data_IF_991669768188
#
_entry.id   IF_991669768188
#
_cell.length_a   1.000
_cell.length_b   1.000
_cell.length_c   1.000
_cell.angle_alpha   90.00
_cell.angle_beta   90.00
_cell.angle_gamma   90.00
#
_symmetry.space_group_name_H-M   'P 1'
#
loop_
_entity.id
_entity.type
_entity.pdbx_description
1 polymer ?
#
# COMPACT_ATOMS: atom_id res chain seq x y z
N UNK A 1 -4.21 12.83 65.49
CA UNK A 1 -5.11 11.55 64.83
C UNK A 1 -5.06 11.22 63.68
N UNK A 2 -5.20 10.29 63.01
CA UNK A 2 -6.22 9.68 62.56
C UNK A 2 -7.24 10.84 61.60
N UNK A 3 -7.70 10.90 60.13
CA UNK A 3 -7.97 9.27 59.40
C UNK A 3 -7.71 9.89 57.83
N UNK A 4 -6.75 8.67 57.34
CA UNK A 4 -6.48 8.49 56.15
C UNK A 4 -7.64 8.68 55.39
N UNK A 5 -8.18 9.24 54.13
CA UNK A 5 -9.39 9.31 53.29
C UNK A 5 -9.00 8.53 51.70
N UNK A 6 -8.27 7.47 51.55
CA UNK A 6 -8.30 6.68 50.41
C UNK A 6 -9.55 7.01 49.57
N UNK A 7 -8.87 7.58 48.51
CA UNK A 7 -10.09 8.19 47.37
C UNK A 7 -9.48 7.20 46.39
N UNK A 8 -10.16 5.89 46.19
CA UNK A 8 -10.31 4.53 45.26
C UNK A 8 -10.55 5.30 44.05
N UNK A 9 -10.28 5.64 43.46
CA UNK A 9 -9.89 6.00 41.78
C UNK A 9 -10.48 4.87 41.49
N UNK A 10 -11.74 3.49 41.30
CA UNK A 10 -11.88 2.90 40.50
C UNK A 10 -11.78 3.27 39.14
N UNK A 11 -10.65 2.82 38.26
CA UNK A 11 -10.86 2.98 36.21
C UNK A 11 -11.85 1.46 36.39
N UNK A 12 -13.41 2.36 35.59
CA UNK A 12 -13.87 1.21 34.94
C UNK A 12 -13.19 1.02 33.34
N UNK A 13 -12.26 0.47 33.36
CA UNK A 13 -11.99 -0.21 32.13
C UNK A 13 -13.41 -0.58 31.43
N UNK A 14 -14.18 0.13 30.76
CA UNK A 14 -15.00 -0.28 29.94
C UNK A 14 -14.62 -1.30 28.54
N UNK A 15 -14.32 -2.43 28.86
CA UNK A 15 -13.71 -3.30 28.07
C UNK A 15 -14.70 -3.52 26.60
N UNK A 16 -13.96 -2.77 25.85
CA UNK A 16 -15.11 -2.78 24.11
C UNK A 16 -15.11 -4.11 24.19
N UNK A 17 -15.88 -5.04 24.25
CA UNK A 17 -16.29 -5.95 23.27
C UNK A 17 -16.15 -5.66 21.63
N UNK A 18 -15.78 -5.62 20.87
CA UNK A 18 -15.70 -5.90 19.39
C UNK A 18 -16.59 -6.87 19.22
N UNK A 19 -17.71 -6.95 18.91
CA UNK A 19 -18.35 -7.98 18.42
C UNK A 19 -17.78 -8.76 17.35
N UNK A 20 -17.11 -9.85 17.03
CA UNK A 20 -16.35 -10.16 15.40
C UNK A 20 -16.88 -11.60 14.84
N UNK A 21 -17.73 -10.51 13.63
CA UNK A 21 -17.88 -11.80 13.18
C UNK A 21 -17.80 -11.42 11.44
N UNK A 22 -17.38 -10.12 11.33
CA UNK A 22 -16.84 -9.86 9.76
C UNK A 22 -15.88 -8.61 9.46
N UNK A 23 -14.71 -8.51 10.15
CA UNK A 23 -13.77 -7.67 9.91
C UNK A 23 -13.30 -7.21 8.92
N UNK A 24 -12.87 -6.57 8.39
CA UNK A 24 -12.28 -5.64 7.20
C UNK A 24 -11.22 -5.41 7.73
N UNK A 25 -10.09 -6.20 6.24
CA UNK A 25 -8.42 -6.39 6.88
C UNK A 25 -8.08 -5.63 5.67
N UNK A 26 -6.61 -5.40 5.65
CA UNK A 26 -6.12 -4.69 4.38
C UNK A 26 -4.47 -5.30 4.91
N UNK A 27 -3.88 -5.58 3.25
CA UNK A 27 -2.60 -6.38 3.23
C UNK A 27 -1.87 -5.51 2.05
N UNK A 28 -0.57 -5.70 2.03
CA UNK A 28 0.07 -5.02 0.89
C UNK A 28 0.28 -6.60 -0.22
N UNK A 29 -0.54 -6.25 -1.62
CA UNK A 29 -0.06 -7.07 -3.08
C UNK A 29 1.12 -7.27 -3.55
N UNK A 30 1.70 -8.08 -3.84
CA UNK A 30 2.98 -8.05 -4.59
C UNK A 30 2.75 -7.49 -6.04
N UNK A 31 3.36 -6.35 -6.27
CA UNK A 31 4.00 -5.97 -7.63
C UNK A 31 4.79 -6.96 -8.70
N UNK A 32 3.61 -7.19 -9.69
CA UNK A 32 4.50 -8.32 -10.60
C UNK A 32 5.16 -7.43 -11.77
N UNK A 33 3.95 -6.45 -12.14
CA UNK A 33 4.85 -5.54 -13.19
C UNK A 33 4.34 -4.42 -13.39
N UNK A 34 5.37 -3.18 -13.94
CA UNK A 34 4.58 -2.00 -14.30
C UNK A 34 4.73 -1.60 -15.19
N UNK A 35 3.98 -0.89 -16.13
CA UNK A 35 4.32 -0.11 -17.48
C UNK A 35 4.47 1.36 -17.43
N UNK A 36 5.87 1.69 -17.27
CA UNK A 36 5.68 3.43 -17.22
C UNK A 36 6.70 3.95 -18.87
N UNK A 37 6.44 4.77 -18.83
CA UNK A 37 7.26 5.32 -20.02
C UNK A 37 8.75 5.60 -19.68
N UNK A 38 9.65 5.79 -21.17
CA UNK A 38 11.05 5.78 -20.86
C UNK A 38 11.38 7.37 -20.47
N UNK A 39 10.48 8.00 -20.44
CA UNK A 39 10.52 9.45 -19.88
C UNK A 39 9.25 10.27 -19.36
N UNK A 40 9.11 10.84 -18.96
CA UNK A 40 8.29 11.63 -17.85
C UNK A 40 8.85 13.06 -18.17
N UNK A 41 7.54 14.05 -18.49
CA UNK A 41 7.40 15.54 -18.80
C UNK A 41 7.53 16.34 -17.58
N UNK A 42 7.54 17.18 -16.95
CA UNK A 42 7.68 18.10 -15.64
C UNK A 42 6.41 18.91 -15.87
N UNK A 43 5.66 18.80 -14.85
CA UNK A 43 4.32 19.38 -14.69
C UNK A 43 2.92 18.38 -15.02
N UNK A 44 3.62 17.56 -15.84
CA UNK A 44 2.54 16.53 -16.55
C UNK A 44 1.37 15.59 -15.62
N UNK A 45 0.82 14.85 -16.04
CA UNK A 45 0.18 13.72 -15.20
C UNK A 45 -0.16 12.79 -16.05
N UNK A 46 0.40 11.45 -15.34
CA UNK A 46 0.20 10.33 -16.13
C UNK A 46 -0.32 8.94 -14.90
N UNK A 47 -0.81 8.52 -15.63
CA UNK A 47 -1.56 6.99 -15.52
C UNK A 47 -0.88 5.76 -15.49
N UNK A 48 0.28 5.31 -14.63
CA UNK A 48 0.64 4.12 -14.31
C UNK A 48 0.05 2.68 -14.46
N UNK A 49 0.28 1.67 -15.30
CA UNK A 49 -0.68 0.44 -15.11
C UNK A 49 0.66 -0.38 -14.49
N UNK A 50 0.19 -0.80 -12.50
CA UNK A 50 0.46 -1.74 -11.89
C UNK A 50 0.07 -2.95 -12.13
N UNK A 51 0.28 -3.77 -12.47
CA UNK A 51 0.05 -5.46 -12.46
C UNK A 51 0.48 -5.98 -10.60
N UNK A 52 -0.43 -6.84 -10.24
CA UNK A 52 -0.32 -6.77 -9.34
C UNK A 52 -0.74 -8.74 -8.88
N UNK A 53 -0.21 -9.45 -8.04
CA UNK A 53 -0.95 -10.81 -7.30
C UNK A 53 -1.50 -10.25 -6.06
N UNK A 54 -2.93 -10.62 -6.20
CA UNK A 54 -3.77 -11.00 -4.92
C UNK A 54 -3.45 -12.23 -4.24
N UNK A 55 -3.77 -12.48 -2.87
CA UNK A 55 -3.81 -13.54 -1.97
C UNK A 55 -4.83 -15.14 -2.43
N UNK A 56 -5.85 -14.19 -3.01
CA UNK A 56 -7.34 -15.14 -2.91
C UNK A 56 -8.18 -14.24 -3.77
N UNK A 57 -9.27 -14.76 -4.87
CA UNK A 57 -10.66 -14.51 -5.14
C UNK A 57 -11.34 -13.11 -4.06
N UNK A 58 -11.22 -13.21 -3.05
CA UNK A 58 -11.59 -12.49 -1.72
C UNK A 58 -11.12 -11.02 -1.70
N UNK A 59 -10.14 -10.82 -2.22
CA UNK A 59 -9.29 -9.85 -1.92
C UNK A 59 -9.28 -8.82 -3.25
N UNK A 60 -9.18 -7.44 -3.34
CA UNK A 60 -9.83 -6.39 -3.92
C UNK A 60 -9.13 -5.41 -3.77
N UNK A 61 -8.98 -4.22 -4.63
CA UNK A 61 -7.49 -3.30 -4.96
C UNK A 61 -8.59 -2.59 -3.73
N UNK A 62 -7.78 -1.66 -2.74
CA UNK A 62 -8.24 -0.80 -2.08
C UNK A 62 -7.64 0.88 -2.58
N UNK A 63 -6.81 0.67 -2.93
CA UNK A 63 -5.86 1.86 -2.81
C UNK A 63 -4.46 1.39 -2.84
N UNK A 64 -3.23 2.77 -3.40
CA UNK A 64 -2.13 2.50 -2.97
C UNK A 64 -1.50 3.21 -1.70
N UNK A 65 -0.64 2.40 -1.34
CA UNK A 65 0.30 3.07 -0.12
C UNK A 65 1.54 3.70 -1.12
N UNK A 66 1.48 4.82 -0.71
CA UNK A 66 2.56 6.11 -1.58
C UNK A 66 3.03 6.78 -0.44
N UNK A 67 4.72 6.32 -0.43
CA UNK A 67 5.80 7.35 -0.08
C UNK A 67 6.52 8.37 -0.48
N UNK A 68 7.36 9.51 -0.51
CA UNK A 68 8.10 10.08 -1.12
C UNK A 68 9.05 10.61 -0.30
N UNK A 69 10.52 10.26 -1.07
CA UNK A 69 11.58 10.81 -0.23
C UNK A 69 12.44 11.36 -1.22
N UNK A 70 12.53 12.64 -1.56
CA UNK A 70 13.28 13.14 -2.45
C UNK A 70 12.97 12.45 -3.89
N UNK A 71 13.56 12.45 -4.95
CA UNK A 71 13.66 11.94 -6.10
C UNK A 71 12.57 10.14 -5.89
N UNK A 72 12.65 9.44 -4.61
CA UNK A 72 12.51 7.99 -4.91
C UNK A 72 11.03 8.04 -4.17
N UNK A 73 9.99 7.36 -4.76
CA UNK A 73 8.78 6.86 -4.66
C UNK A 73 8.38 5.81 -4.27
N UNK A 74 8.17 5.61 -3.22
CA UNK A 74 8.13 3.59 -3.16
C UNK A 74 6.33 3.67 -3.25
N UNK A 75 6.15 2.74 -3.80
CA UNK A 75 4.84 2.27 -3.89
C UNK A 75 3.79 1.37 -3.33
N UNK A 76 2.91 0.53 -2.51
CA UNK A 76 2.47 -0.72 -2.09
C UNK A 76 1.30 -0.53 -2.67
N UNK A 77 0.78 -1.51 -3.39
CA UNK A 77 -0.83 -1.94 -3.53
C UNK A 77 -1.38 -2.39 -2.13
N UNK A 78 -2.55 -1.94 -2.12
CA UNK A 78 -3.09 -2.27 -0.72
C UNK A 78 -4.25 -2.91 -1.40
N UNK A 79 -4.60 -4.34 -0.82
CA UNK A 79 -5.63 -5.36 -0.82
C UNK A 79 -6.29 -5.24 0.63
N UNK A 80 -7.50 -4.95 0.29
CA UNK A 80 -8.81 -5.25 1.04
C UNK A 80 -9.46 -6.80 1.18
N UNK A 81 -9.77 -7.10 2.26
CA UNK A 81 -10.71 -8.62 2.34
C UNK A 81 -11.32 -8.73 3.53
N UNK A 82 -12.48 -9.68 3.79
CA UNK A 82 -12.89 -10.25 5.19
C UNK A 82 -12.71 -11.41 5.28
N UNK A 83 -12.24 -11.32 6.71
CA UNK A 83 -12.11 -12.55 7.01
C UNK A 83 -13.13 -13.47 7.23
N UNK A 84 -14.30 -13.44 7.89
CA UNK A 84 -15.54 -14.17 7.26
C UNK A 84 -15.64 -14.74 6.15
N UNK A 85 -15.37 -14.53 5.37
CA UNK A 85 -15.69 -14.89 3.65
C UNK A 85 -14.62 -16.36 3.56
N UNK A 86 -15.58 -17.32 3.64
CA UNK A 86 -14.36 -18.72 3.11
C UNK A 86 -14.74 -19.32 2.14
N UNK A 87 -15.43 -18.71 1.40
CA UNK A 87 -15.44 -18.95 -0.34
C UNK A 87 -14.70 -18.33 -1.02
N UNK A 88 -13.52 -18.08 -0.59
CA UNK A 88 -12.19 -17.97 -1.29
C UNK A 88 -11.31 -18.86 -1.80
N UNK A 89 -10.83 -18.34 -3.44
CA UNK A 89 -10.46 -19.18 -4.52
C UNK A 89 -8.71 -18.75 -4.48
N UNK A 90 -7.51 -19.44 -3.63
CA UNK A 90 -5.91 -19.05 -4.24
C UNK A 90 -5.40 -19.80 -5.36
N UNK A 91 -6.35 -20.38 -6.59
CA UNK A 91 -6.10 -21.04 -7.60
C UNK A 91 -6.56 -20.20 -8.30
N UNK A 92 -5.84 -20.25 -9.72
CA UNK A 92 -6.50 -19.80 -11.34
C UNK A 92 -5.54 -18.29 -11.14
N UNK A 93 -6.10 -17.75 -12.05
CA UNK A 93 -5.39 -16.22 -12.40
C UNK A 93 -6.10 -14.85 -11.61
N UNK A 94 -5.22 -14.49 -10.40
CA UNK A 94 -5.30 -13.72 -9.32
C UNK A 94 -4.01 -12.33 -9.75
N UNK A 95 -3.70 -12.10 -10.70
CA UNK A 95 -3.66 -10.74 -11.07
C UNK A 95 -4.57 -10.02 -11.46
N UNK A 96 -4.21 -8.49 -11.14
CA UNK A 96 -5.02 -7.38 -11.79
C UNK A 96 -4.26 -6.09 -11.87
N UNK A 97 -4.86 -5.49 -12.63
CA UNK A 97 -4.02 -4.03 -12.86
C UNK A 97 -4.65 -3.02 -12.16
N UNK A 98 -3.97 -2.09 -11.58
CA UNK A 98 -4.48 -0.93 -10.83
C UNK A 98 -3.80 0.20 -11.45
N UNK A 99 -4.44 1.29 -11.58
CA UNK A 99 -4.32 2.66 -12.18
C UNK A 99 -3.50 3.89 -10.98
N UNK A 100 -2.23 3.86 -11.25
CA UNK A 100 -1.50 5.21 -10.25
C UNK A 100 -1.26 6.28 -10.77
N UNK A 101 -2.16 7.03 -10.79
CA UNK A 101 -1.81 8.60 -10.96
C UNK A 101 -1.11 9.00 -10.17
N UNK A 102 0.21 9.83 -11.04
CA UNK A 102 1.19 10.55 -10.91
C UNK A 102 1.10 11.99 -11.36
N UNK A 103 1.57 12.85 -10.54
CA UNK A 103 2.25 13.80 -11.03
C UNK A 103 3.40 14.47 -11.06
N UNK A 104 3.87 15.15 -12.21
CA UNK A 104 5.66 15.09 -12.31
C UNK A 104 6.00 16.39 -11.78
N UNK A 105 6.19 16.28 -10.60
CA UNK A 105 6.76 17.68 -9.74
C UNK A 105 8.68 18.43 -9.92
N UNK A 106 9.25 17.65 -10.86
CA UNK A 106 10.68 17.78 -10.77
C UNK A 106 10.86 17.92 -12.18
N UNK A 107 12.19 17.95 -12.60
CA UNK A 107 13.09 18.41 -13.47
C UNK A 107 13.89 17.20 -14.22
N UNK A 108 14.60 16.50 -12.82
CA UNK A 108 15.67 15.69 -12.93
C UNK A 108 15.33 14.16 -13.31
N UNK A 109 14.47 13.37 -12.12
CA UNK A 109 14.67 12.09 -12.47
C UNK A 109 13.52 11.17 -11.18
N UNK A 110 13.36 10.15 -11.22
CA UNK A 110 12.57 9.90 -10.34
C UNK A 110 12.82 8.29 -10.29
N UNK A 111 13.07 7.47 -8.79
CA UNK A 111 13.51 6.57 -8.84
C UNK A 111 12.33 5.87 -8.10
N UNK A 112 11.72 5.13 -9.04
CA UNK A 112 10.46 3.92 -8.43
C UNK A 112 10.66 2.89 -7.52
N UNK A 113 10.08 2.58 -6.82
CA UNK A 113 10.02 1.55 -6.20
C UNK A 113 9.04 0.58 -5.41
N UNK A 114 8.48 -0.37 -6.62
CA UNK A 114 7.02 -1.02 -5.83
C UNK A 114 7.79 -2.17 -5.25
N UNK A 115 6.87 -2.38 -4.55
CA UNK A 115 7.65 -3.35 -3.58
C UNK A 115 6.81 -4.76 -4.35
N UNK A 116 7.48 -5.56 -3.99
CA UNK A 116 7.19 -7.08 -4.26
C UNK A 116 6.67 -8.36 -3.65
N UNK A 117 6.80 -7.84 -1.93
CA UNK A 117 7.08 -8.79 -1.10
C UNK A 117 7.97 -8.43 -0.24
N UNK A 118 8.66 -9.47 0.81
CA UNK A 118 9.35 -10.13 2.02
C UNK A 118 9.98 -11.70 0.83
N UNK A 119 11.87 -10.93 1.33
CA UNK A 119 12.62 -12.06 1.43
C UNK A 119 12.42 -13.22 2.00
N UNK A 120 13.53 -13.99 1.85
CA UNK A 120 12.98 -15.56 3.02
C UNK A 120 14.04 -15.02 4.55
N UNK A 121 14.44 -13.87 4.55
CA UNK A 121 14.73 -13.52 6.04
C UNK A 121 13.93 -12.10 6.31
N UNK A 122 13.21 -11.77 5.80
CA UNK A 122 11.58 -11.06 6.15
C UNK A 122 12.27 -9.26 5.60
N UNK A 123 13.29 -8.91 4.82
CA UNK A 123 13.51 -7.96 4.09
C UNK A 123 12.57 -7.68 2.78
N UNK A 124 12.32 -6.11 2.66
CA UNK A 124 11.16 -5.87 1.63
C UNK A 124 12.10 -5.58 0.48
N UNK A 125 11.33 -6.49 -0.70
CA UNK A 125 12.11 -6.55 -1.96
C UNK A 125 11.44 -5.72 -2.77
N UNK A 126 11.35 -4.71 -4.07
CA UNK A 126 11.52 -4.01 -4.85
C UNK A 126 11.78 -3.83 -6.73
N UNK A 127 10.43 -3.82 -6.71
CA UNK A 127 11.05 -3.59 -8.31
C UNK A 127 11.55 -2.20 -8.56
N UNK A 128 12.56 -1.78 -9.14
CA UNK A 128 13.11 -0.27 -8.77
C UNK A 128 13.32 -0.30 -10.60
N UNK A 129 12.98 1.42 -10.94
CA UNK A 129 12.92 1.58 -11.85
C UNK A 129 12.98 2.88 -11.68
N UNK A 130 14.18 3.80 -12.39
CA UNK A 130 14.64 5.24 -12.74
C UNK A 130 14.08 5.36 -13.92
N UNK A 131 13.65 6.62 -13.93
CA UNK A 131 12.53 7.11 -15.07
C UNK A 131 13.58 8.84 -15.10
N UNK A 132 13.80 9.21 -15.94
CA UNK A 132 14.27 10.47 -16.44
C UNK A 132 13.17 12.08 -16.92
N UNK A 133 13.63 13.00 -16.31
CA UNK A 133 12.68 13.86 -16.32
C UNK A 133 12.74 15.05 -17.77
N UNK A 134 12.02 15.43 -18.31
CA UNK A 134 12.50 16.11 -19.57
C UNK A 134 11.48 17.14 -18.81
N UNK A 135 12.09 18.29 -18.62
CA UNK A 135 12.31 20.04 -18.23
C UNK A 135 10.63 20.44 -18.90
N UNK A 136 9.97 21.20 -18.60
CA UNK A 136 8.52 21.33 -19.88
C UNK A 136 9.45 22.81 -19.92
N UNK A 137 10.53 23.13 -21.14
CA UNK A 137 10.77 24.34 -21.59
C UNK A 137 11.66 23.77 -22.62
N UNK A 138 11.73 24.26 -23.93
CA UNK A 138 12.45 24.75 -25.29
C UNK A 138 11.79 25.39 -25.65
#
# INVERSE_FOLDING_TARGET
>A
MKRLLWLLVTCLSLGCSKNDNDSLNQELAPTVSVNLPDSLKSGQAYEFDVLYKKTTSCHYFSGFDVSKNENTIVVGVVNSYRSGNTNCNSTGNLQQTAKLNFVVEREDFYTFRFWQGKSSVGEDEFLTKEVPVIPSGN
#
